data_IF_142526176332
#
_entry.id   IF_142526176332
#
_cell.length_a   1.000
_cell.length_b   1.000
_cell.length_c   1.000
_cell.angle_alpha   90.00
_cell.angle_beta   90.00
_cell.angle_gamma   90.00
#
_symmetry.space_group_name_H-M   'P 1'
#
loop_
_entity.id
_entity.type
_entity.pdbx_description
1 polymer ?
#
# COMPACT_ATOMS: atom_id res chain seq x y z
N UNK A 1 10.81 17.87 1.30
CA UNK A 1 9.82 16.12 1.71
C UNK A 1 10.14 15.40 0.18
N UNK A 2 10.83 14.63 0.64
CA UNK A 2 11.24 13.39 -0.91
C UNK A 2 9.82 12.96 -1.19
N UNK A 3 9.91 12.50 -2.62
CA UNK A 3 8.98 12.03 -3.50
C UNK A 3 9.01 10.20 -3.18
N UNK A 4 7.63 10.37 -2.28
CA UNK A 4 7.26 8.72 -2.01
C UNK A 4 6.79 8.42 -3.37
N UNK A 5 6.95 7.00 -3.53
CA UNK A 5 6.62 5.90 -4.82
C UNK A 5 5.11 6.09 -4.79
N UNK A 6 4.70 6.53 -5.94
CA UNK A 6 3.03 6.75 -6.53
C UNK A 6 2.62 5.88 -7.70
N UNK A 7 1.26 6.02 -8.06
CA UNK A 7 0.80 5.39 -9.03
C UNK A 7 1.28 3.67 -9.40
N UNK A 8 1.54 3.49 -10.51
CA UNK A 8 2.01 2.16 -11.36
C UNK A 8 3.66 2.04 -11.16
N UNK A 9 4.24 1.08 -10.08
CA UNK A 9 5.58 0.96 -9.28
C UNK A 9 5.91 -0.40 -10.13
N UNK A 10 6.82 -0.43 -11.25
CA UNK A 10 7.61 -1.80 -11.82
C UNK A 10 8.24 -2.35 -10.83
N UNK A 11 8.03 -3.91 -10.62
CA UNK A 11 9.14 -4.84 -10.19
C UNK A 11 9.98 -5.32 -11.26
N UNK A 12 10.83 -5.20 -11.32
CA UNK A 12 11.53 -6.65 -12.06
C UNK A 12 11.43 -7.80 -11.76
N UNK A 13 11.65 -8.44 -12.75
CA UNK A 13 11.94 -9.74 -12.96
C UNK A 13 12.47 -10.54 -14.38
N UNK A 14 13.84 -10.95 -14.52
CA UNK A 14 14.33 -10.75 -15.94
C UNK A 14 13.70 -12.57 -16.71
N UNK A 15 13.62 -13.35 -15.41
CA UNK A 15 12.94 -14.66 -15.62
C UNK A 15 11.44 -14.59 -16.13
N UNK A 16 10.83 -13.44 -16.08
CA UNK A 16 9.32 -13.67 -16.50
C UNK A 16 9.45 -12.37 -17.49
N UNK A 17 10.05 -11.87 -17.83
CA UNK A 17 10.05 -10.80 -19.04
C UNK A 17 10.01 -11.52 -20.12
N UNK A 18 9.56 -10.88 -20.79
CA UNK A 18 9.33 -11.77 -22.38
C UNK A 18 10.32 -11.44 -23.61
N UNK A 19 11.66 -10.49 -22.72
CA UNK A 19 12.57 -9.94 -23.78
C UNK A 19 13.72 -9.30 -23.05
N UNK A 20 14.37 -9.06 -23.50
CA UNK A 20 15.60 -7.97 -22.72
C UNK A 20 15.11 -7.17 -21.52
N UNK A 21 15.35 -7.34 -20.25
CA UNK A 21 15.07 -6.97 -19.10
C UNK A 21 14.81 -4.92 -19.43
N UNK A 22 15.81 -4.54 -19.97
CA UNK A 22 16.11 -3.38 -20.22
C UNK A 22 14.68 -2.45 -21.27
N UNK A 23 14.61 -3.61 -22.40
CA UNK A 23 13.78 -3.36 -23.34
C UNK A 23 12.39 -3.35 -22.82
N UNK A 24 12.04 -4.36 -22.17
CA UNK A 24 9.99 -3.81 -21.26
C UNK A 24 10.19 -3.35 -20.59
N UNK A 25 11.67 -2.85 -19.43
CA UNK A 25 11.17 -1.80 -18.78
C UNK A 25 11.18 -0.22 -19.25
N UNK A 26 11.84 -0.50 -20.59
CA UNK A 26 11.87 0.75 -21.51
C UNK A 26 10.49 1.12 -21.95
N UNK A 27 10.35 0.12 -22.45
CA UNK A 27 8.27 -0.24 -23.03
C UNK A 27 7.50 -0.01 -21.75
N UNK A 28 7.54 -0.32 -20.74
CA UNK A 28 7.12 0.09 -19.47
C UNK A 28 7.11 1.48 -19.30
N UNK A 29 8.45 2.26 -19.17
CA UNK A 29 8.18 3.61 -19.01
C UNK A 29 7.89 4.73 -19.94
N UNK A 30 7.89 4.17 -21.48
CA UNK A 30 6.87 4.90 -22.42
C UNK A 30 5.39 4.88 -22.16
N UNK A 31 4.82 3.88 -21.49
CA UNK A 31 3.47 3.50 -21.00
C UNK A 31 3.44 4.28 -19.47
N UNK A 32 4.17 5.00 -19.28
CA UNK A 32 3.57 6.11 -18.08
C UNK A 32 4.66 5.55 -16.81
N UNK A 33 5.08 4.44 -16.51
CA UNK A 33 5.72 4.08 -15.24
C UNK A 33 6.57 4.75 -15.42
N UNK A 34 6.89 5.25 -13.75
CA UNK A 34 8.14 6.23 -13.24
C UNK A 34 9.17 5.71 -12.26
N UNK A 35 8.37 4.63 -11.61
CA UNK A 35 8.96 3.60 -10.62
C UNK A 35 9.38 2.78 -10.61
N UNK A 36 10.75 2.20 -10.34
CA UNK A 36 11.21 0.54 -11.22
C UNK A 36 11.94 0.60 -9.42
N UNK A 37 11.22 -0.89 -9.05
CA UNK A 37 12.29 -1.79 -8.05
C UNK A 37 13.24 -2.86 -8.94
N UNK A 38 14.41 -2.28 -9.05
CA UNK A 38 15.59 -3.29 -9.14
C UNK A 38 15.73 -4.81 -8.76
N UNK A 39 14.99 -5.94 -8.71
CA UNK A 39 14.88 -7.17 -8.03
C UNK A 39 15.80 -7.96 -8.21
N UNK A 40 16.55 -8.25 -9.31
CA UNK A 40 17.61 -8.86 -9.87
C UNK A 40 18.78 -10.06 -8.83
N UNK A 41 18.17 -10.28 -7.36
CA UNK A 41 18.91 -10.39 -6.30
C UNK A 41 19.77 -12.00 -6.54
N UNK A 42 19.62 -12.81 -7.40
CA UNK A 42 20.17 -14.18 -7.72
C UNK A 42 21.65 -13.21 -8.94
N UNK A 43 21.55 -12.35 -9.20
CA UNK A 43 22.92 -12.04 -10.14
C UNK A 43 23.56 -11.16 -8.87
N UNK A 44 25.17 -11.93 -9.42
CA UNK A 44 26.20 -10.69 -8.94
C UNK A 44 26.13 -9.42 -8.76
N UNK A 45 26.90 -8.76 -7.94
CA UNK A 45 26.89 -7.11 -7.94
C UNK A 45 27.07 -6.63 -8.75
N UNK A 46 28.43 -6.96 -9.22
CA UNK A 46 28.50 -6.54 -10.74
C UNK A 46 27.59 -5.93 -12.00
N UNK A 47 26.97 -7.62 -11.94
CA UNK A 47 25.54 -7.49 -13.08
C UNK A 47 24.72 -6.51 -12.65
N UNK A 48 24.35 -6.68 -11.68
CA UNK A 48 23.42 -5.65 -11.14
C UNK A 48 23.30 -4.31 -10.90
N UNK A 49 24.86 -3.73 -10.54
CA UNK A 49 25.42 -2.54 -10.99
C UNK A 49 25.08 -2.42 -12.67
N UNK A 50 25.75 -3.00 -13.23
CA UNK A 50 25.45 -2.54 -14.34
C UNK A 50 23.98 -2.53 -15.60
N UNK A 51 23.15 -3.40 -14.70
CA UNK A 51 21.66 -2.98 -14.82
C UNK A 51 21.27 -1.88 -14.46
N UNK A 52 21.64 -2.06 -13.43
CA UNK A 52 21.15 -0.44 -12.91
C UNK A 52 21.55 0.90 -13.44
N UNK A 53 22.76 0.62 -13.88
CA UNK A 53 23.07 2.31 -14.69
C UNK A 53 22.24 1.97 -16.26
N UNK A 54 21.85 1.39 -16.43
CA UNK A 54 21.30 1.06 -18.10
C UNK A 54 19.95 1.73 -17.56
N UNK A 55 19.28 1.15 -16.24
CA UNK A 55 17.52 1.59 -15.86
C UNK A 55 17.82 2.74 -15.49
N UNK A 56 18.74 3.41 -14.86
CA UNK A 56 18.66 4.78 -14.40
C UNK A 56 18.65 5.45 -15.88
N UNK A 57 19.37 5.29 -16.69
CA UNK A 57 19.59 6.00 -18.36
C UNK A 57 18.24 6.00 -18.97
N UNK A 58 17.14 5.19 -18.64
CA UNK A 58 15.91 5.00 -19.24
C UNK A 58 15.01 5.86 -18.33
N UNK A 59 15.40 6.14 -16.95
CA UNK A 59 14.08 6.69 -16.30
C UNK A 59 14.72 8.09 -16.47
N UNK A 60 16.13 8.94 -16.52
CA UNK A 60 16.59 9.80 -16.12
C UNK A 60 15.53 10.66 -17.36
N UNK A 61 15.32 10.13 -18.57
CA UNK A 61 14.79 11.36 -19.66
C UNK A 61 13.34 11.56 -19.21
N UNK A 62 12.60 10.71 -18.44
CA UNK A 62 11.58 10.94 -18.06
C UNK A 62 11.16 11.31 -16.36
N UNK A 63 12.16 11.81 -15.63
CA UNK A 63 12.33 11.87 -14.21
C UNK A 63 11.89 10.92 -13.42
N UNK A 64 12.09 9.80 -14.10
CA UNK A 64 11.43 8.78 -12.74
C UNK A 64 12.86 8.14 -12.04
N UNK A 65 12.64 7.13 -11.38
CA UNK A 65 13.20 6.72 -10.00
C UNK A 65 13.51 5.64 -10.50
N UNK A 66 14.90 4.82 -10.02
CA UNK A 66 15.42 3.29 -9.47
C UNK A 66 15.64 3.53 -8.42
N UNK A 67 14.96 2.54 -7.78
CA UNK A 67 15.11 1.57 -6.49
C UNK A 67 15.61 0.25 -6.43
N UNK A 68 16.57 0.19 -5.12
CA UNK A 68 17.11 -1.08 -5.86
C UNK A 68 16.39 -2.29 -4.57
N UNK A 69 16.31 -3.32 -4.61
CA UNK A 69 15.67 -4.05 -3.75
C UNK A 69 17.26 -4.54 -3.28
N UNK A 70 17.19 -4.56 -1.90
CA UNK A 70 18.10 -5.37 -0.38
C UNK A 70 18.34 -3.99 -0.41
N UNK A 71 19.69 -3.74 0.96
CA UNK A 71 20.39 -2.97 1.43
C UNK A 71 21.51 -2.20 0.48
N UNK A 72 21.92 -2.74 -0.55
CA UNK A 72 23.02 -2.09 -1.47
C UNK A 72 22.20 -0.85 -2.43
N UNK A 73 22.70 0.25 -2.54
CA UNK A 73 21.35 1.23 -3.87
C UNK A 73 22.54 0.70 -4.83
N UNK A 74 23.13 0.16 -4.65
CA UNK A 74 24.24 0.07 -5.95
C UNK A 74 24.62 1.66 -6.41
N UNK A 75 25.21 1.78 -6.19
CA UNK A 75 25.73 3.46 -6.07
C UNK A 75 24.42 4.30 -6.80
N UNK A 76 22.91 4.17 -6.28
CA UNK A 76 22.06 4.98 -6.16
C UNK A 76 21.93 5.61 -4.59
N UNK A 77 20.71 6.09 -4.05
CA UNK A 77 19.94 6.71 -3.40
C UNK A 77 18.92 6.48 -2.92
N UNK A 78 18.36 5.05 -3.43
CA UNK A 78 16.81 4.16 -2.71
C UNK A 78 17.02 2.89 -3.13
N UNK A 79 16.56 2.65 -2.06
CA UNK A 79 16.28 1.32 -1.38
C UNK A 79 14.94 0.61 -1.14
N UNK A 80 14.46 -0.46 -1.24
CA UNK A 80 13.32 -1.27 -0.91
C UNK A 80 14.15 -2.77 -0.06
N UNK A 81 13.84 -2.36 1.15
CA UNK A 81 14.52 -3.61 2.13
C UNK A 81 13.16 -4.80 1.95
N UNK A 82 13.54 -5.76 2.72
CA UNK A 82 13.00 -7.31 2.71
C UNK A 82 12.49 -6.88 4.77
N UNK A 83 11.22 -7.51 4.94
CA UNK A 83 10.72 -7.43 6.05
C UNK A 83 11.90 -7.66 7.10
N UNK A 84 12.76 -8.88 6.90
CA UNK A 84 13.46 -9.12 8.19
C UNK A 84 14.73 -8.35 8.25
N UNK A 85 14.76 -6.96 7.67
CA UNK A 85 16.00 -6.11 8.05
C UNK A 85 16.56 -5.55 6.48
N UNK A 86 17.47 -4.96 7.05
CA UNK A 86 18.65 -4.60 8.04
C UNK A 86 18.10 -3.47 9.09
N UNK A 87 18.08 -3.76 10.49
CA UNK A 87 17.54 -2.57 10.93
C UNK A 87 18.41 -2.31 12.15
N UNK A 88 18.71 -0.54 11.92
CA UNK A 88 17.95 0.09 11.66
C UNK A 88 17.94 0.31 9.81
N UNK A 89 17.33 0.57 9.07
CA UNK A 89 16.86 1.23 8.15
C UNK A 89 18.62 1.77 7.56
N UNK A 90 19.17 2.22 6.59
CA UNK A 90 20.16 2.67 5.83
C UNK A 90 20.24 4.26 5.74
N UNK A 91 20.47 5.01 6.24
CA UNK A 91 19.83 6.52 5.71
C UNK A 91 21.00 7.07 4.26
N UNK A 92 19.34 6.44 3.50
CA UNK A 92 19.17 6.62 1.86
C UNK A 92 18.39 8.23 2.04
N UNK A 93 18.52 8.62 0.72
CA UNK A 93 17.20 9.77 -0.26
C UNK A 93 15.97 8.76 -0.09
N UNK A 94 15.63 7.86 0.10
CA UNK A 94 14.57 6.59 -0.34
C UNK A 94 15.16 5.65 0.24
N UNK A 95 14.09 5.34 1.38
CA UNK A 95 13.73 3.75 2.06
C UNK A 95 12.50 3.43 2.16
N UNK A 96 12.04 2.27 1.48
CA UNK A 96 10.81 1.76 1.48
C UNK A 96 11.10 0.38 2.52
N UNK A 97 10.17 -0.46 2.15
CA UNK A 97 10.44 -1.61 3.31
C UNK A 97 9.27 -2.86 2.63
N UNK A 98 9.28 -3.70 2.78
CA UNK A 98 8.08 -5.01 2.68
C UNK A 98 7.30 -5.53 3.95
N UNK A 99 6.34 -5.03 3.93
CA UNK A 99 5.58 -5.82 5.14
C UNK A 99 4.33 -6.58 4.69
N UNK A 100 3.47 -7.13 5.63
CA UNK A 100 2.74 -8.55 5.52
C UNK A 100 1.59 -8.25 6.80
N UNK A 101 2.32 -7.77 7.58
CA UNK A 101 1.30 -7.92 8.80
C UNK A 101 1.16 -6.61 9.49
N UNK A 102 0.48 -6.18 10.54
CA UNK A 102 0.58 -5.03 11.70
C UNK A 102 1.51 -5.27 12.11
N UNK A 103 1.95 -6.20 12.72
CA UNK A 103 3.12 -6.18 13.62
C UNK A 103 4.52 -6.01 13.06
N UNK A 104 4.88 -6.15 11.55
CA UNK A 104 5.89 -5.65 10.30
C UNK A 104 5.66 -4.44 10.72
N UNK A 105 4.15 -3.72 9.97
CA UNK A 105 4.07 -1.98 9.64
C UNK A 105 5.29 -1.38 11.35
N UNK A 106 4.47 -1.83 12.42
CA UNK A 106 4.58 -1.29 14.00
C UNK A 106 6.16 -1.66 14.12
N UNK A 107 7.11 -2.21 13.25
CA UNK A 107 8.12 -2.20 13.47
C UNK A 107 8.90 -1.20 12.67
N UNK A 108 8.37 -0.40 11.43
CA UNK A 108 9.07 0.69 11.28
C UNK A 108 9.53 1.80 11.65
N UNK A 109 10.46 2.95 11.80
CA UNK A 109 11.06 3.41 12.04
C UNK A 109 11.58 5.08 11.03
N UNK A 110 12.28 4.83 10.37
CA UNK A 110 12.51 6.23 9.26
C UNK A 110 12.22 5.75 7.82
N UNK A 111 11.93 4.42 7.51
CA UNK A 111 11.18 4.15 6.21
C UNK A 111 10.31 5.03 5.87
N UNK A 112 10.75 5.17 4.48
CA UNK A 112 9.94 6.51 3.59
C UNK A 112 8.60 5.88 3.41
N UNK A 113 8.21 4.65 2.81
CA UNK A 113 7.23 4.05 2.53
C UNK A 113 7.35 2.56 2.73
N UNK A 114 6.20 1.80 2.82
CA UNK A 114 6.08 0.44 3.01
C UNK A 114 5.15 -0.32 1.32
N UNK A 115 5.86 -1.66 0.77
CA UNK A 115 4.78 -2.57 0.42
C UNK A 115 3.83 -3.03 1.48
N UNK A 116 2.68 -3.45 1.22
CA UNK A 116 1.55 -4.82 1.88
C UNK A 116 1.71 -5.82 0.89
N UNK A 117 1.53 -6.93 1.11
CA UNK A 117 2.14 -7.89 0.14
C UNK A 117 1.47 -9.32 1.31
N UNK A 118 0.93 -10.55 0.55
CA UNK A 118 -0.07 -10.55 -1.07
C UNK A 118 -1.03 -9.84 -0.81
N UNK A 119 -1.34 -8.71 -1.85
CA UNK A 119 -3.16 -8.09 -1.94
C UNK A 119 -4.37 -9.44 -2.35
N UNK A 120 -3.58 -9.68 -3.72
CA UNK A 120 -4.45 -10.46 -4.29
C UNK A 120 -3.41 -12.10 -4.62
N UNK A 121 -4.24 -12.96 -4.68
CA UNK A 121 -3.39 -14.38 -4.98
C UNK A 121 -2.39 -14.46 -5.97
N UNK A 122 -1.10 -14.94 -6.17
CA UNK A 122 -0.41 -14.48 -7.00
C UNK A 122 0.45 -15.98 -7.54
N UNK A 123 0.47 -15.53 -8.91
CA UNK A 123 1.02 -16.86 -9.58
C UNK A 123 2.23 -16.38 -9.15
N UNK A 124 3.31 -15.48 -8.82
CA UNK A 124 4.96 -15.79 -8.63
C UNK A 124 4.90 -16.56 -7.66
N UNK A 125 4.25 -16.90 -6.74
CA UNK A 125 4.48 -17.12 -5.39
C UNK A 125 3.15 -17.67 -4.78
N UNK A 126 3.36 -19.23 -5.34
CA UNK A 126 1.70 -20.18 -5.50
C UNK A 126 2.18 -20.51 -3.70
N UNK A 127 0.80 -20.46 -3.13
CA UNK A 127 0.68 -20.81 -1.74
C UNK A 127 1.26 -19.88 -0.57
N UNK A 128 1.96 -18.89 -1.15
CA UNK A 128 2.42 -17.67 -0.37
C UNK A 128 1.14 -17.12 0.64
N UNK A 129 1.16 -17.04 1.60
CA UNK A 129 0.07 -16.65 2.53
C UNK A 129 -1.37 -16.49 2.09
N UNK A 130 -2.14 -16.26 2.78
CA UNK A 130 -3.99 -15.83 3.17
C UNK A 130 -3.59 -14.23 2.33
N UNK A 131 -4.21 -14.38 1.09
CA UNK A 131 -4.23 -12.61 0.24
C UNK A 131 -4.93 -12.15 1.31
N UNK A 132 -4.89 -10.57 1.27
CA UNK A 132 -4.90 -9.85 1.88
C UNK A 132 -6.75 -8.93 1.71
N UNK A 133 -6.82 -9.26 0.45
CA UNK A 133 -8.08 -8.73 -0.17
C UNK A 133 -7.89 -6.88 0.26
N UNK A 134 -8.99 -6.19 -0.48
CA UNK A 134 -8.87 -4.95 -0.29
C UNK A 134 -9.36 -4.34 1.05
N UNK A 135 -9.91 -5.18 1.95
CA UNK A 135 -10.50 -5.06 2.96
C UNK A 135 -9.30 -5.33 4.17
N UNK A 136 -8.68 -6.48 4.23
CA UNK A 136 -7.74 -6.43 4.68
C UNK A 136 -6.60 -5.66 4.60
N UNK A 137 -6.23 -5.15 3.14
CA UNK A 137 -5.69 -3.77 2.64
C UNK A 137 -5.44 -2.60 3.65
N UNK A 138 -7.09 -2.08 3.46
CA UNK A 138 -7.43 -0.82 3.94
C UNK A 138 -6.94 -0.85 5.57
N UNK A 139 -7.52 -2.07 6.39
CA UNK A 139 -7.88 -2.29 8.11
C UNK A 139 -5.54 -1.89 7.95
N UNK A 140 -4.63 -2.28 7.24
CA UNK A 140 -3.26 -2.17 7.68
C UNK A 140 -3.19 -0.71 6.80
N UNK A 141 -3.52 -0.53 6.05
CA UNK A 141 -3.02 1.04 5.52
C UNK A 141 -3.14 1.94 6.67
N UNK A 142 -4.79 1.76 7.17
CA UNK A 142 -4.91 2.95 8.20
C UNK A 142 -4.33 2.77 9.21
N UNK A 143 -3.44 1.34 10.13
CA UNK A 143 -2.22 1.51 10.70
C UNK A 143 -1.14 1.70 10.15
N UNK A 144 -0.92 2.18 9.09
CA UNK A 144 0.85 2.17 8.62
C UNK A 144 1.16 3.54 9.39
N UNK A 145 2.37 3.43 9.52
CA UNK A 145 2.71 5.02 9.58
C UNK A 145 3.61 5.89 8.70
N UNK A 146 3.96 5.17 7.29
CA UNK A 146 3.72 5.59 6.25
C UNK A 146 3.15 5.28 5.11
N UNK A 147 2.93 6.06 4.22
CA UNK A 147 2.59 5.76 2.69
C UNK A 147 2.35 4.52 2.50
N UNK A 148 1.86 3.64 2.05
CA UNK A 148 1.64 2.57 1.36
C UNK A 148 1.34 2.26 -0.35
N UNK A 149 2.65 0.98 -0.94
CA UNK A 149 1.84 0.70 -2.19
C UNK A 149 1.28 -1.01 -1.79
N UNK A 150 0.41 -1.25 -2.55
CA UNK A 150 -0.68 -2.83 -2.53
C UNK A 150 0.77 -4.00 -3.56
N UNK A 151 0.95 -4.38 -2.91
CA UNK A 151 1.81 -5.53 -3.79
C UNK A 151 1.11 -6.81 -3.58
N UNK A 152 1.23 -7.58 -5.15
CA UNK A 152 0.84 -9.21 -5.14
C UNK A 152 -0.21 -9.17 -5.81
N UNK A 153 -0.17 -10.25 -6.91
CA UNK A 153 -1.24 -10.64 -7.60
C UNK A 153 -2.42 -9.23 -8.33
N UNK A 154 -1.96 -8.35 -8.15
CA UNK A 154 -2.75 -6.80 -9.62
C UNK A 154 -1.71 -7.57 -10.72
N UNK A 155 -3.09 -7.43 -11.24
CA UNK A 155 -2.94 -8.15 -13.38
C UNK A 155 -4.11 -7.36 -13.89
N UNK A 156 -5.06 -6.40 -13.21
CA UNK A 156 -6.37 -6.04 -13.94
C UNK A 156 -6.44 -4.36 -13.37
N UNK A 157 -7.16 -3.42 -14.51
CA UNK A 157 -7.59 -2.32 -13.91
C UNK A 157 -8.42 -2.52 -12.81
N UNK A 158 -9.56 -3.32 -12.62
CA UNK A 158 -10.70 -3.06 -10.98
C UNK A 158 -9.02 -3.86 -9.95
N UNK A 159 -8.36 -4.42 -10.00
CA UNK A 159 -7.50 -4.82 -9.15
C UNK A 159 -7.16 -3.47 -8.71
N UNK A 160 -5.98 -2.77 -9.56
CA UNK A 160 -5.77 -1.42 -9.51
C UNK A 160 -6.69 -0.55 -8.26
N UNK A 161 -7.74 -0.58 -9.11
CA UNK A 161 -9.46 0.77 -8.57
C UNK A 161 -9.41 0.07 -7.45
N UNK A 162 -9.58 -0.91 -6.70
CA UNK A 162 -9.87 -1.83 -5.66
C UNK A 162 -8.92 -1.62 -4.73
N UNK A 163 -7.49 -1.70 -5.06
CA UNK A 163 -6.04 -0.82 -4.01
C UNK A 163 -6.31 0.81 -3.17
N UNK A 164 -7.19 1.52 -5.30
CA UNK A 164 -6.58 3.12 -4.25
C UNK A 164 -8.26 3.02 -3.53
N UNK A 165 -9.16 2.54 -3.62
CA UNK A 165 -10.31 2.92 -2.92
C UNK A 165 -9.60 1.82 -1.47
N UNK A 166 -9.19 1.21 -1.42
CA UNK A 166 -8.53 0.62 0.06
C UNK A 166 -7.41 1.91 0.73
N UNK A 167 -7.15 3.13 -0.09
CA UNK A 167 -6.27 3.63 0.47
C UNK A 167 -5.14 3.64 -0.01
N UNK A 168 -4.81 2.83 -0.54
CA UNK A 168 -2.96 2.83 -1.51
C UNK A 168 -2.48 3.68 -1.95
N UNK A 169 -1.69 4.13 -2.07
CA UNK A 169 -0.70 5.60 -2.29
C UNK A 169 -0.24 5.55 -4.21
N UNK A 170 -0.25 3.83 -4.29
CA UNK A 170 0.23 3.12 -5.56
C UNK A 170 0.52 1.74 -5.48
N UNK A 171 0.13 0.60 -6.47
CA UNK A 171 0.22 -0.18 -6.72
C UNK A 171 1.58 -0.62 -7.53
N UNK A 172 2.19 -1.82 -6.89
CA UNK A 172 3.41 -2.31 -7.13
C UNK A 172 2.97 -3.86 -8.34
N UNK A 173 3.44 -3.65 -9.46
CA UNK A 173 3.66 -4.73 -10.43
C UNK A 173 4.49 -5.49 -10.61
N UNK A 174 4.27 -6.86 -11.08
CA UNK A 174 5.96 -7.71 -11.38
C UNK A 174 4.89 -8.24 -12.92
N UNK A 175 3.80 -9.24 -12.62
CA UNK A 175 3.85 -10.38 -13.70
C UNK A 175 3.39 -9.88 -14.53
N UNK A 176 2.14 -8.88 -14.46
CA UNK A 176 1.47 -8.24 -15.29
C UNK A 176 1.66 -7.76 -16.16
N UNK A 177 3.57 -6.88 -16.49
CA UNK A 177 4.33 -6.17 -17.00
C UNK A 177 5.03 -7.07 -18.28
N UNK A 178 5.66 -7.68 -17.30
CA UNK A 178 7.14 -8.27 -17.28
C UNK A 178 6.51 -9.65 -18.65
N UNK A 179 5.40 -9.80 -18.28
CA UNK A 179 4.71 -11.50 -19.01
C UNK A 179 3.86 -10.98 -20.22
N UNK A 180 3.52 -9.66 -20.20
CA UNK A 180 3.01 -8.98 -21.15
C UNK A 180 3.66 -8.40 -22.85
N UNK A 181 2.77 -9.33 -23.72
CA UNK A 181 3.37 -9.19 -25.41
C UNK A 181 3.43 -7.24 -25.57
N UNK A 182 3.02 -6.78 -24.83
CA UNK A 182 2.93 -5.24 -24.83
C UNK A 182 2.60 -4.22 -23.56
N UNK A 183 4.39 -4.51 -23.38
CA UNK A 183 4.66 -3.74 -21.74
C UNK A 183 4.15 -2.35 -21.77
N UNK A 184 3.82 -1.23 -22.55
CA UNK A 184 3.42 -0.15 -22.46
C UNK A 184 2.26 -0.23 -22.69
N UNK A 185 1.54 -0.46 -23.83
CA UNK A 185 -0.24 -0.63 -23.18
C UNK A 185 -0.38 -1.17 -22.14
N UNK A 186 0.03 -2.30 -21.51
CA UNK A 186 0.01 -2.49 -20.41
C UNK A 186 -0.11 -1.81 -18.88
N UNK A 187 1.26 -1.53 -19.28
CA UNK A 187 1.82 0.17 -18.00
C UNK A 187 0.55 1.06 -18.58
N UNK A 188 0.36 1.78 -19.30
CA UNK A 188 -1.11 2.84 -20.04
C UNK A 188 -2.50 2.33 -19.21
N UNK A 189 -2.58 1.29 -19.13
CA UNK A 189 -3.74 0.83 -18.61
C UNK A 189 -3.52 0.46 -17.53
N UNK A 190 -2.72 0.36 -16.58
CA UNK A 190 -3.01 -0.11 -14.90
C UNK A 190 -2.36 1.62 -14.51
N UNK A 191 -1.73 2.54 -15.40
CA UNK A 191 -1.45 3.78 -14.82
C UNK A 191 -2.71 4.94 -14.76
N UNK A 192 -3.77 4.58 -16.52
CA UNK A 192 -5.08 5.00 -16.35
C UNK A 192 -6.09 5.02 -15.43
N UNK A 193 -6.38 3.47 -14.89
CA UNK A 193 -6.97 3.04 -14.01
C UNK A 193 -6.60 3.58 -12.43
N UNK A 194 -5.08 3.76 -12.23
CA UNK A 194 -5.17 4.21 -11.00
C UNK A 194 -5.23 5.86 -10.94
N UNK A 195 -5.04 6.34 -11.86
CA UNK A 195 -5.22 7.81 -12.07
C UNK A 195 -6.83 8.71 -11.84
N UNK A 196 -8.04 7.52 -12.58
CA UNK A 196 -8.87 7.67 -12.75
C UNK A 196 -9.52 7.17 -11.26
N UNK A 197 -9.25 6.09 -10.38
CA UNK A 197 -9.22 6.02 -9.16
C UNK A 197 -9.28 6.92 -8.08
N UNK A 198 -7.51 7.65 -8.19
CA UNK A 198 -6.85 8.61 -7.27
C UNK A 198 -7.32 9.36 -7.73
N UNK A 199 -8.43 10.43 -8.40
CA UNK A 199 -8.95 11.53 -8.91
C UNK A 199 -9.85 11.92 -8.39
N UNK A 200 -10.46 12.36 -7.15
CA UNK A 200 -12.09 12.56 -6.25
C UNK A 200 -12.70 13.18 -7.28
N UNK A 201 -13.42 11.87 -7.31
CA UNK A 201 -15.32 12.32 -8.34
C UNK A 201 -15.55 13.31 -7.27
N UNK A 202 -15.77 14.70 -7.95
CA UNK A 202 -16.99 15.73 -7.87
C UNK A 202 -18.36 14.90 -7.19
N UNK A 203 -18.28 14.40 -5.69
CA UNK A 203 -19.47 14.25 -5.10
C UNK A 203 -20.52 14.93 -5.22
N UNK A 204 -21.36 14.69 -6.61
CA UNK A 204 -22.45 15.67 -6.66
C UNK A 204 -23.39 15.20 -5.51
N UNK A 205 -23.48 16.12 -4.29
CA UNK A 205 -24.34 15.97 -3.11
C UNK A 205 -25.76 15.39 -3.98
N UNK A 206 -26.20 14.42 -3.14
CA UNK A 206 -27.57 14.21 -3.40
C UNK A 206 -28.33 14.88 -2.91
N UNK A 207 -29.31 14.92 -3.72
CA UNK A 207 -30.88 16.01 -3.33
C UNK A 207 -31.45 15.81 -1.77
N UNK A 208 -30.94 16.26 -0.95
CA UNK A 208 -31.67 16.34 0.52
C UNK A 208 -32.71 15.82 -0.15
N UNK A 209 -33.19 14.81 0.66
CA UNK A 209 -34.64 14.62 0.44
C UNK A 209 -35.49 15.81 1.34
N UNK A 210 -36.15 16.77 1.17
CA UNK A 210 -36.90 17.60 1.77
C UNK A 210 -37.63 16.72 2.87
N UNK A 211 -37.89 16.75 4.16
CA UNK A 211 -38.57 15.98 5.26
C UNK A 211 -39.70 16.82 5.30
N UNK A 212 -40.96 16.49 5.07
CA UNK A 212 -42.03 17.60 5.14
C UNK A 212 -42.41 17.77 6.47
N UNK A 213 -41.95 18.66 7.19
CA UNK A 213 -42.69 19.22 8.37
C UNK A 213 -44.32 19.20 8.19
N UNK A 214 -44.44 18.16 9.37
CA UNK A 214 -45.46 17.76 9.46
C UNK A 214 -45.94 18.93 10.57
N UNK A 215 -47.04 19.44 10.52
CA UNK A 215 -47.43 20.56 11.26
C UNK A 215 -47.76 20.61 13.09
N UNK A 216 -47.35 21.07 13.51
CA UNK A 216 -47.69 21.47 15.27
C UNK A 216 -48.96 21.81 15.56
N UNK A 217 -49.55 20.48 16.04
CA UNK A 217 -50.90 20.93 16.78
C UNK A 217 -50.59 21.31 18.30
N UNK A 218 -51.40 21.88 18.80
CA UNK A 218 -51.14 22.69 20.32
C UNK A 218 -51.51 21.65 21.22
N UNK A 219 -51.01 21.21 22.24
CA UNK A 219 -51.49 20.20 23.31
C UNK A 219 -51.22 21.56 24.85
N UNK A 220 -52.65 21.24 25.27
CA UNK A 220 -53.22 21.65 26.44
C UNK A 220 -52.47 21.50 27.87
N UNK A 221 -52.08 22.11 28.62
CA UNK A 221 -51.65 22.17 29.91
C UNK A 221 -52.10 20.88 31.33
N UNK A 222 -52.20 19.92 31.62
CA UNK A 222 -52.41 19.54 32.82
C UNK A 222 -51.71 19.01 34.19
N UNK A 223 -51.68 19.42 34.93
CA UNK A 223 -50.95 19.93 36.70
C UNK A 223 -50.80 18.37 37.07
N UNK A 224 -49.21 18.08 37.88
CA UNK A 224 -49.53 18.00 39.07
C UNK A 224 -48.98 16.45 39.54
N UNK A 225 -48.15 16.30 40.04
CA UNK A 225 -48.48 15.73 41.58
C UNK A 225 -47.01 15.35 41.63
N UNK A 226 -46.76 15.83 42.80
CA UNK A 226 -45.40 15.54 43.85
C UNK A 226 -44.88 13.52 44.38
N UNK A 227 -43.61 13.73 44.91
CA UNK A 227 -43.60 12.68 45.87
C UNK A 227 -42.77 11.25 45.22
N UNK A 228 -41.45 11.22 45.61
CA UNK A 228 -41.14 11.00 46.91
C UNK A 228 -39.56 10.42 46.45
N UNK A 229 -38.23 10.84 47.39
CA UNK A 229 -37.18 10.07 47.90
C UNK A 229 -36.64 8.78 48.03
N UNK A 230 -36.12 7.76 47.61
CA UNK A 230 -35.69 6.79 48.38
C UNK A 230 -34.10 6.47 47.76
N UNK A 231 -33.24 6.67 49.38
CA UNK A 231 -31.73 6.42 49.00
C UNK A 231 -31.58 4.92 48.93
N UNK A 232 -30.28 4.33 48.22
CA UNK A 232 -30.41 2.98 48.53
C UNK A 232 -28.68 2.49 47.84
N UNK A 233 -27.56 2.49 49.18
CA UNK A 233 -26.43 1.95 48.79
C UNK A 233 -26.03 0.75 48.46
N UNK A 234 -25.14 0.57 47.63
CA UNK A 234 -24.52 -1.10 47.44
C UNK A 234 -23.30 -0.77 46.14
N UNK A 235 -21.98 -0.42 46.88
CA UNK A 235 -20.94 -0.55 45.84
C UNK A 235 -20.48 -2.43 46.39
N UNK A 236 -20.01 -3.08 45.11
CA UNK A 236 -18.77 -4.25 45.57
C UNK A 236 -17.57 -3.90 45.14
N UNK A 237 -16.73 -4.08 45.68
CA UNK A 237 -15.12 -4.27 45.94
C UNK A 237 -14.73 -5.46 44.29
N UNK A 238 -12.97 -5.29 44.07
CA UNK A 238 -12.94 -6.25 43.27
C UNK A 238 -11.74 -7.53 44.72
N UNK A 239 -11.87 -8.62 43.89
CA UNK A 239 -11.19 -9.47 44.53
C UNK A 239 -9.55 -9.57 44.14
N UNK A 240 -9.00 -9.70 44.68
CA UNK A 240 -7.45 -9.71 45.35
C UNK A 240 -6.83 -10.95 44.28
N UNK A 241 -5.61 -10.09 44.18
CA UNK A 241 -4.52 -11.32 43.56
C UNK A 241 -4.37 -12.26 44.27
N UNK A 242 -3.74 -13.34 43.44
CA UNK A 242 -2.91 -14.70 44.07
C UNK A 242 -1.84 -14.89 43.44
N UNK A 243 -0.28 -14.48 43.88
CA UNK A 243 1.08 -14.98 43.38
C UNK A 243 0.61 -16.79 43.71
N UNK A 244 0.92 -17.63 42.54
CA UNK A 244 2.12 -18.97 42.81
C UNK A 244 3.00 -18.80 42.10
N UNK A 245 4.36 -18.84 42.90
CA UNK A 245 5.39 -19.30 42.06
C UNK A 245 5.50 -20.71 42.30
N UNK A 246 6.35 -21.27 41.06
CA UNK A 246 7.33 -22.24 40.85
C UNK A 246 7.14 -23.63 39.30
N UNK A 247 8.03 -23.46 39.21
CA UNK A 247 8.94 -23.83 38.60
C UNK A 247 9.86 -23.75 36.96
#
# INVERSE_FOLDING_TARGET
MGRCPAGVVLLTDRRAARGPLVEVVAAAVDGGVRWVVLREKDLPRAERLALAVELRAVLADVGGTLIVAGPDPLDGDAVHLPAAGPYPPPRLGLVGRSCHDAAELARLTTEDYATLSPTFPTRTKPGYGPALGPEGLRELITASPVPVLALGGIETPDQVRACVDAGATGVAVLGAIMRAPDPAATATTLGSAFEEAATPMSRTPHPTAEIPTRGLRPTVPTQGSSLTARSGHGRPQPPTATTEERQ
#
